data_IF_858738602427
#
_entry.id   IF_858738602427
#
_cell.length_a   1.000
_cell.length_b   1.000
_cell.length_c   1.000
_cell.angle_alpha   90.00
_cell.angle_beta   90.00
_cell.angle_gamma   90.00
#
_symmetry.space_group_name_H-M   'P 1'
#
loop_
_entity.id
_entity.type
_entity.pdbx_description
1 polymer ?
#
# COMPACT_ATOMS: atom_id res chain seq x y z
N UNK A 1 -7.16 41.92 -34.12
CA UNK A 1 -7.57 41.95 -33.00
C UNK A 1 -7.76 40.49 -32.73
N UNK A 2 -6.70 40.15 -31.56
CA UNK A 2 -6.76 39.27 -30.55
C UNK A 2 -8.09 38.23 -30.61
N UNK A 3 -7.25 36.37 -30.65
CA UNK A 3 -7.75 35.39 -30.04
C UNK A 3 -7.88 34.20 -31.07
N UNK A 4 -7.11 33.19 -30.48
CA UNK A 4 -6.41 32.38 -29.59
C UNK A 4 -5.62 30.74 -29.97
N UNK A 5 -4.03 31.50 -30.05
CA UNK A 5 -3.27 30.46 -30.67
C UNK A 5 -3.00 29.80 -29.19
N UNK A 6 -3.91 28.74 -28.17
CA UNK A 6 -3.48 28.39 -27.06
C UNK A 6 -4.38 26.80 -26.90
N UNK A 7 -4.01 26.02 -27.58
CA UNK A 7 -3.93 24.66 -27.31
C UNK A 7 -2.40 23.62 -27.17
N UNK A 8 -1.41 24.30 -26.73
CA UNK A 8 0.12 23.79 -27.04
C UNK A 8 0.48 23.81 -25.33
N UNK A 9 -0.42 23.42 -24.40
CA UNK A 9 -0.06 23.14 -23.24
C UNK A 9 -1.13 21.78 -22.70
N UNK A 10 -1.38 20.89 -23.53
CA UNK A 10 -1.59 19.58 -22.97
C UNK A 10 -0.70 18.30 -23.21
N UNK A 11 0.97 19.09 -23.17
CA UNK A 11 1.07 19.64 -22.12
C UNK A 11 1.18 18.32 -20.72
N UNK A 12 2.07 17.13 -21.00
CA UNK A 12 2.78 16.44 -19.90
C UNK A 12 2.67 16.78 -18.73
N UNK A 13 1.24 16.55 -17.77
CA UNK A 13 1.02 15.84 -17.10
C UNK A 13 0.64 15.14 -16.15
N UNK A 14 0.49 13.88 -17.02
CA UNK A 14 -0.14 12.45 -16.55
C UNK A 14 1.35 11.68 -16.38
N UNK A 15 2.61 12.34 -17.07
CA UNK A 15 3.74 11.39 -16.57
C UNK A 15 4.30 11.58 -15.33
N UNK A 16 2.97 12.13 -14.23
CA UNK A 16 3.12 12.15 -12.97
C UNK A 16 3.80 10.36 -12.33
N UNK A 17 5.37 10.12 -12.53
CA UNK A 17 5.92 9.07 -12.34
C UNK A 17 5.00 8.36 -10.43
N UNK A 18 4.26 7.41 -10.98
CA UNK A 18 3.49 6.61 -9.81
C UNK A 18 4.74 5.43 -9.58
N UNK A 19 5.03 5.68 -8.73
CA UNK A 19 6.16 5.11 -8.24
C UNK A 19 5.63 3.72 -7.34
N UNK A 20 5.16 3.01 -8.13
CA UNK A 20 4.49 1.51 -7.98
C UNK A 20 5.54 0.47 -7.92
N UNK A 21 5.64 0.85 -5.76
CA UNK A 21 6.41 -1.02 -5.76
C UNK A 21 5.61 -1.67 -5.13
N UNK A 22 6.17 -3.24 -5.63
CA UNK A 22 5.25 -4.08 -6.01
C UNK A 22 6.29 -5.28 -4.82
N UNK A 23 5.54 -5.69 -4.11
CA UNK A 23 5.61 -6.72 -3.22
C UNK A 23 4.99 -8.15 -3.21
N UNK A 24 5.89 -9.26 -3.39
CA UNK A 24 5.22 -10.43 -3.74
C UNK A 24 5.47 -11.62 -2.26
N UNK A 25 4.76 -11.64 -1.48
CA UNK A 25 5.03 -11.83 -0.10
C UNK A 25 4.65 -13.72 -0.17
N UNK A 26 5.14 -14.10 1.08
CA UNK A 26 4.53 -15.94 1.22
C UNK A 26 3.62 -15.40 2.13
N UNK A 27 2.06 -15.76 1.87
CA UNK A 27 1.04 -15.65 2.89
C UNK A 27 0.55 -16.86 3.76
N UNK A 28 0.79 -17.30 4.89
CA UNK A 28 0.20 -18.80 5.47
C UNK A 28 -1.41 -18.62 4.69
N UNK A 29 -2.10 -17.64 4.81
CA UNK A 29 -3.72 -18.07 4.29
C UNK A 29 -3.91 -17.85 2.71
N UNK A 30 -2.77 -17.70 2.12
CA UNK A 30 -3.27 -17.14 0.82
C UNK A 30 -1.91 -18.06 -0.25
N UNK A 31 -0.93 -18.43 0.47
CA UNK A 31 0.08 -19.00 -0.37
C UNK A 31 1.33 -17.87 -0.80
N UNK A 32 0.12 -17.12 -1.48
CA UNK A 32 1.37 -15.89 -2.08
C UNK A 32 0.12 -14.94 -1.80
N UNK A 33 0.64 -13.78 -1.92
CA UNK A 33 -0.41 -12.25 -1.83
C UNK A 33 0.40 -11.06 -2.33
N UNK A 34 0.10 -10.31 -3.05
CA UNK A 34 0.34 -9.58 -4.14
C UNK A 34 0.39 -7.94 -3.06
N UNK A 35 0.96 -7.26 -2.96
CA UNK A 35 1.26 -5.87 -2.39
C UNK A 35 1.96 -4.51 -2.85
N UNK A 36 1.00 -3.64 -3.71
CA UNK A 36 1.36 -2.92 -4.10
C UNK A 36 1.82 -1.38 -3.05
N UNK A 37 2.29 -0.21 -3.40
CA UNK A 37 2.77 0.94 -2.96
C UNK A 37 2.71 2.03 -3.75
N UNK A 38 1.93 3.08 -3.78
CA UNK A 38 2.24 4.62 -4.41
C UNK A 38 2.46 5.40 -3.33
N UNK A 39 2.46 6.66 -3.99
CA UNK A 39 3.24 7.66 -2.89
C UNK A 39 2.56 8.37 -1.83
N UNK A 40 1.05 7.68 -1.27
CA UNK A 40 0.48 7.74 -0.50
C UNK A 40 -0.28 6.87 0.05
N UNK A 41 -0.48 5.54 -0.42
CA UNK A 41 -0.95 4.22 -0.42
C UNK A 41 -0.55 2.71 -0.69
N UNK A 42 -0.71 1.80 0.47
CA UNK A 42 -0.47 0.43 0.28
C UNK A 42 -1.65 -0.17 0.09
N UNK A 43 -1.39 -1.12 -0.81
CA UNK A 43 -2.69 -1.73 -1.65
C UNK A 43 -2.60 -3.55 -0.81
N UNK A 44 -2.87 -4.02 -0.05
CA UNK A 44 -3.42 -5.38 -0.41
C UNK A 44 -3.79 -5.75 -1.04
N UNK A 45 -3.88 -6.88 -1.86
CA UNK A 45 -4.26 -7.44 -3.36
C UNK A 45 -4.79 -9.17 -2.75
N UNK A 46 -5.59 -9.05 -2.48
CA UNK A 46 -6.33 -10.47 -2.53
C UNK A 46 -6.55 -11.15 -3.80
N UNK A 47 -6.69 -12.66 -3.79
CA UNK A 47 -6.61 -13.77 -4.96
C UNK A 47 -7.65 -13.45 -5.92
N UNK A 48 -8.96 -12.85 -5.34
CA UNK A 48 -10.29 -12.21 -5.86
C UNK A 48 -10.28 -10.99 -6.51
N UNK A 49 -8.82 -10.53 -6.14
CA UNK A 49 -9.08 -9.27 -7.13
C UNK A 49 -9.38 -7.98 -6.18
N UNK A 50 -9.89 -8.58 -5.06
CA UNK A 50 -10.13 -7.31 -4.35
C UNK A 50 -9.18 -6.63 -3.84
N UNK A 51 -9.06 -5.09 -2.68
CA UNK A 51 -7.66 -4.69 -2.60
C UNK A 51 -8.15 -4.07 -0.87
N UNK A 52 -7.40 -4.21 -0.43
CA UNK A 52 -7.59 -3.43 0.95
C UNK A 52 -6.56 -2.12 0.48
N UNK A 53 -7.10 -1.18 0.79
CA UNK A 53 -6.08 0.48 0.63
C UNK A 53 -6.02 0.56 2.52
N UNK A 54 -4.46 0.72 2.39
CA UNK A 54 -3.83 1.64 3.20
C UNK A 54 -3.63 3.02 3.33
N UNK A 55 -4.08 4.01 3.98
CA UNK A 55 -2.96 5.30 3.45
C UNK A 55 -1.52 5.40 4.55
N UNK A 56 -0.63 5.83 3.80
CA UNK A 56 0.63 6.01 4.60
C UNK A 56 0.60 6.92 5.72
N UNK A 57 1.44 6.59 6.64
CA UNK A 57 1.00 7.70 7.51
C UNK A 57 2.55 7.88 7.74
N UNK A 58 3.56 6.84 7.61
CA UNK A 58 5.03 7.44 7.78
C UNK A 58 5.84 6.75 7.06
N UNK A 59 6.51 7.14 5.94
CA UNK A 59 7.86 6.74 5.22
C UNK A 59 8.86 6.81 5.25
N UNK A 60 9.82 5.60 5.16
CA UNK A 60 11.37 5.56 5.65
C UNK A 60 11.66 4.48 4.59
N UNK A 61 11.16 4.38 3.34
CA UNK A 61 11.72 3.77 2.41
C UNK A 61 12.79 4.31 1.43
N UNK A 62 13.10 5.55 1.50
CA UNK A 62 14.27 6.19 0.87
C UNK A 62 15.19 5.45 1.98
N UNK A 63 15.24 5.20 2.87
CA UNK A 63 16.33 4.60 3.82
C UNK A 63 16.40 3.01 3.67
N UNK A 64 15.53 2.29 3.51
CA UNK A 64 14.80 0.92 3.26
C UNK A 64 15.01 0.72 4.56
N UNK A 65 14.09 1.19 5.16
CA UNK A 65 13.71 0.90 6.85
C UNK A 65 12.26 0.36 6.57
N UNK A 66 11.16 1.41 6.38
CA UNK A 66 10.14 0.79 6.47
C UNK A 66 8.77 1.75 6.10
N UNK A 67 7.72 1.16 5.58
CA UNK A 67 6.20 1.85 5.58
C UNK A 67 4.79 1.40 6.40
N UNK A 68 4.64 2.44 6.77
CA UNK A 68 3.47 2.14 7.59
C UNK A 68 2.28 3.50 7.06
N UNK A 69 1.40 2.45 7.06
CA UNK A 69 -0.43 2.69 6.81
C UNK A 69 -1.51 1.91 7.41
N UNK A 70 -2.13 2.93 7.62
CA UNK A 70 -3.54 2.70 8.31
C UNK A 70 -4.64 2.72 7.34
N UNK A 71 -5.73 1.96 7.83
CA UNK A 71 -6.81 1.66 6.72
C UNK A 71 -8.15 1.64 7.94
N UNK A 72 -9.06 2.74 8.20
CA UNK A 72 -10.42 2.30 8.54
C UNK A 72 -10.82 1.14 7.53
N UNK A 73 -11.23 0.13 8.22
CA UNK A 73 -12.01 -0.88 7.42
C UNK A 73 -13.53 -0.40 7.37
N UNK A 74 -14.49 -1.56 7.14
CA UNK A 74 -15.66 -1.32 7.42
C UNK A 74 -15.98 -0.83 8.72
N UNK A 75 -17.41 -0.92 9.20
CA UNK A 75 -17.68 -0.32 10.14
C UNK A 75 -17.45 -0.81 11.47
N UNK A 76 -16.58 -1.83 11.52
CA UNK A 76 -16.30 -2.34 12.99
C UNK A 76 -15.03 -2.60 12.89
N UNK A 77 -13.94 -2.68 11.87
CA UNK A 77 -12.81 -2.70 11.94
C UNK A 77 -11.56 -1.57 11.70
N UNK A 78 -10.75 -1.66 12.56
CA UNK A 78 -9.39 -0.87 12.15
C UNK A 78 -7.78 -1.54 11.54
N UNK A 79 -7.30 -1.57 10.69
CA UNK A 79 -6.48 -2.22 10.71
C UNK A 79 -4.96 -1.24 10.47
N UNK A 80 -3.92 -1.88 10.68
CA UNK A 80 -2.83 -0.90 9.96
C UNK A 80 -1.40 -1.92 9.54
N UNK A 81 -0.68 -1.08 9.12
CA UNK A 81 0.28 -2.24 8.11
C UNK A 81 1.47 -1.63 8.78
N UNK A 82 2.43 -2.28 8.88
CA UNK A 82 4.11 -2.16 8.40
C UNK A 82 4.42 -3.23 7.45
N UNK A 83 5.62 -2.47 6.55
CA UNK A 83 6.41 -2.93 5.50
C UNK A 83 7.78 -2.91 5.92
N UNK A 84 8.62 -3.87 6.37
CA UNK A 84 9.93 -3.88 6.92
C UNK A 84 10.59 -4.52 5.89
N UNK A 85 11.66 -3.54 5.33
CA UNK A 85 12.82 -3.36 3.96
C UNK A 85 14.01 -4.85 4.51
N UNK A 86 14.27 -4.78 6.14
CA UNK A 86 14.94 -5.20 5.91
C UNK A 86 15.11 -6.64 6.21
N UNK A 87 13.62 -6.88 7.13
CA UNK A 87 13.45 -8.41 7.24
C UNK A 87 12.54 -8.75 5.60
N UNK A 88 12.03 -8.12 5.00
CA UNK A 88 11.60 -8.11 3.90
C UNK A 88 10.06 -9.00 4.11
N UNK A 89 9.72 -8.27 4.73
CA UNK A 89 7.75 -8.91 5.76
C UNK A 89 7.01 -7.80 5.44
N UNK A 90 6.42 -8.41 6.27
CA UNK A 90 4.86 -7.53 6.26
C UNK A 90 4.17 -7.59 7.02
N UNK A 91 3.75 -6.81 7.87
CA UNK A 91 2.74 -7.04 9.91
C UNK A 91 1.72 -6.58 9.29
N UNK A 92 0.33 -7.06 9.22
CA UNK A 92 -0.41 -6.33 9.58
C UNK A 92 -1.24 -6.72 10.88
N UNK A 93 -1.55 -5.52 11.72
CA UNK A 93 -2.77 -5.61 12.49
C UNK A 93 -3.69 -5.28 12.43
N UNK A 94 -5.23 -5.93 12.92
CA UNK A 94 -6.56 -5.52 12.87
C UNK A 94 -7.11 -5.47 14.64
N UNK A 95 -8.04 -4.73 14.79
CA UNK A 95 -8.34 -4.00 15.99
C UNK A 95 -9.97 -4.43 15.67
N UNK A 96 -10.37 -4.82 16.44
CA UNK A 96 -12.33 -4.88 16.41
C UNK A 96 -12.45 -3.83 17.40
N UNK A 97 -13.00 -2.40 16.80
CA UNK A 97 -14.12 -1.15 17.99
C UNK A 97 -14.89 -2.04 18.76
N UNK A 98 -15.54 -3.01 18.32
CA UNK A 98 -16.79 -3.59 18.94
C UNK A 98 -16.30 -4.68 20.21
N UNK A 99 -15.46 -5.58 20.05
CA UNK A 99 -15.06 -6.21 21.14
C UNK A 99 -13.81 -5.80 21.76
N UNK A 100 -12.92 -4.68 21.17
CA UNK A 100 -11.89 -4.42 21.68
C UNK A 100 -10.88 -5.63 21.42
N UNK A 101 -11.10 -6.50 20.77
CA UNK A 101 -9.96 -7.55 20.41
C UNK A 101 -9.06 -7.45 18.96
N UNK A 102 -7.88 -7.55 19.30
CA UNK A 102 -6.65 -7.04 18.53
C UNK A 102 -6.08 -9.03 17.98
N UNK A 103 -5.77 -9.08 16.64
CA UNK A 103 -4.81 -9.93 16.16
C UNK A 103 -4.51 -8.89 15.09
N UNK A 104 -3.29 -10.07 14.42
CA UNK A 104 -2.20 -9.75 13.55
C UNK A 104 -2.10 -10.95 12.73
N UNK A 105 -1.48 -10.52 11.49
CA UNK A 105 -0.50 -11.70 10.56
C UNK A 105 0.60 -11.11 9.67
N UNK A 106 1.31 -12.06 9.48
CA UNK A 106 2.84 -11.81 8.66
C UNK A 106 2.66 -12.25 7.59
N UNK A 107 3.25 -11.68 6.13
CA UNK A 107 3.39 -12.00 5.17
C UNK A 107 5.09 -12.17 4.93
N UNK A 108 5.78 -12.87 4.57
CA UNK A 108 7.44 -13.15 4.55
C UNK A 108 7.85 -13.59 3.62
N UNK A 109 9.13 -13.63 3.11
CA UNK A 109 9.81 -13.92 2.25
C UNK A 109 9.46 -13.18 0.58
N UNK A 110 9.47 -11.72 1.05
CA UNK A 110 9.15 -10.83 0.13
C UNK A 110 10.01 -10.84 -1.06
N UNK A 111 9.55 -10.89 -1.95
CA UNK A 111 10.58 -10.71 -3.68
C UNK A 111 9.80 -9.20 -3.95
N UNK A 112 10.92 -7.77 -3.60
CA UNK A 112 10.43 -6.59 -4.29
C UNK A 112 10.62 -6.04 -5.78
N UNK A 113 9.88 -5.58 -6.37
CA UNK A 113 9.75 -4.95 -7.92
C UNK A 113 9.42 -3.78 -7.70
N UNK A 114 9.94 -2.46 -8.93
CA UNK A 114 10.37 -1.36 -9.01
C UNK A 114 9.73 -1.34 -10.26
#
# INVERSE_FOLDING_TARGET
>A
MKKLLTIMVLGLLLSGNAYSETWICKSKRFGELKWEIDKKYIYEVFPNDDARKYKITKDFSKNKISIFGVSKGGAMFDYDVYLDFNNKSIKVRQFDREFGISGEYYNTDCKIFK
#
